data_IF_172724120163
#
_entry.id   IF_172724120163
#
_cell.length_a   1.000
_cell.length_b   1.000
_cell.length_c   1.000
_cell.angle_alpha   90.00
_cell.angle_beta   90.00
_cell.angle_gamma   90.00
#
_symmetry.space_group_name_H-M   'P 1'
#
loop_
_entity.id
_entity.type
_entity.pdbx_description
1 polymer ?
#
# COMPACT_ATOMS: atom_id res chain seq x y z
N UNK A 1 -12.25 3.25 8.22
CA UNK A 1 -11.70 3.27 10.15
C UNK A 1 -11.51 4.47 10.75
N UNK A 2 -11.57 4.15 12.35
CA UNK A 2 -10.92 5.27 13.07
C UNK A 2 -8.91 4.89 13.00
N UNK A 3 -8.63 3.55 13.10
CA UNK A 3 -7.40 2.99 13.40
C UNK A 3 -6.45 3.43 12.38
N UNK A 4 -6.23 4.79 12.75
CA UNK A 4 -5.24 5.57 12.11
C UNK A 4 -3.94 5.15 12.51
N UNK A 5 -3.24 4.70 11.60
CA UNK A 5 -1.57 4.95 11.47
C UNK A 5 -0.74 5.39 10.42
N UNK A 6 0.21 6.20 10.73
CA UNK A 6 1.61 6.81 9.71
C UNK A 6 2.85 6.15 9.95
N UNK A 7 3.20 6.23 8.93
CA UNK A 7 4.27 5.12 8.37
C UNK A 7 5.07 6.54 7.74
N UNK A 8 6.21 6.31 8.12
CA UNK A 8 7.56 7.15 6.94
C UNK A 8 7.92 5.97 5.84
N UNK A 9 7.82 6.35 4.86
CA UNK A 9 8.17 5.69 3.79
C UNK A 9 9.83 5.80 3.28
N UNK A 10 10.28 4.16 2.94
CA UNK A 10 11.80 4.02 2.45
C UNK A 10 11.79 3.48 1.19
N UNK A 11 12.42 3.88 0.62
CA UNK A 11 12.48 3.82 -0.93
C UNK A 11 11.55 3.82 -1.89
N UNK A 12 11.25 3.86 -2.72
CA UNK A 12 11.07 4.07 -4.82
C UNK A 12 9.77 3.49 -5.35
N UNK A 13 9.30 2.16 -4.55
CA UNK A 13 9.00 1.10 -4.81
C UNK A 13 7.49 1.78 -5.91
N UNK A 14 6.76 2.84 -5.29
CA UNK A 14 5.62 3.38 -6.09
C UNK A 14 6.02 5.02 -6.30
N UNK A 15 7.00 5.36 -6.98
CA UNK A 15 7.21 6.65 -7.48
C UNK A 15 6.30 6.76 -9.06
N UNK A 16 6.08 8.09 -9.56
CA UNK A 16 6.27 8.95 -8.64
C UNK A 16 5.20 9.28 -7.70
N UNK A 17 4.08 8.32 -7.42
CA UNK A 17 3.09 8.76 -6.62
C UNK A 17 3.34 8.53 -5.38
N UNK A 18 4.28 7.76 -4.83
CA UNK A 18 4.85 7.74 -3.36
C UNK A 18 6.12 7.90 -3.37
N UNK A 19 7.15 8.66 -3.17
CA UNK A 19 8.49 9.53 -2.63
C UNK A 19 9.19 8.57 -1.95
N UNK A 20 10.41 8.34 -1.45
CA UNK A 20 11.29 7.98 0.00
C UNK A 20 11.02 9.46 0.70
N UNK A 21 10.38 9.51 1.80
CA UNK A 21 10.51 10.28 2.65
C UNK A 21 9.09 10.98 3.11
N UNK A 22 7.96 10.15 1.86
CA UNK A 22 7.19 10.78 2.18
C UNK A 22 6.48 10.14 3.34
N UNK A 23 5.48 10.30 4.00
CA UNK A 23 4.39 10.29 5.37
C UNK A 23 3.14 9.21 4.58
N UNK A 24 2.74 7.76 4.67
CA UNK A 24 1.74 7.48 4.19
C UNK A 24 0.82 6.96 5.41
N UNK A 25 -0.11 7.51 5.69
CA UNK A 25 -1.42 7.41 6.59
C UNK A 25 -2.10 6.60 6.23
N UNK A 26 -2.50 5.83 7.38
CA UNK A 26 -3.27 4.31 6.69
C UNK A 26 -4.09 4.21 7.46
N UNK A 27 -5.59 3.63 7.01
CA UNK A 27 -6.31 3.03 7.56
C UNK A 27 -6.58 1.70 7.81
N UNK A 28 -7.00 0.65 9.00
CA UNK A 28 -6.86 -0.58 8.91
C UNK A 28 -7.92 -1.37 8.97
N UNK A 29 -8.98 0.10 9.30
CA UNK A 29 -10.40 -0.53 9.53
C UNK A 29 -11.02 -0.69 7.67
N UNK A 30 -10.40 0.10 6.77
CA UNK A 30 -11.01 -0.01 5.58
C UNK A 30 -10.63 -0.85 4.98
N UNK A 31 -11.67 -1.48 3.84
CA UNK A 31 -11.54 -2.32 3.35
C UNK A 31 -10.88 -1.76 2.01
N UNK A 32 -10.03 -2.57 1.11
CA UNK A 32 -9.65 -1.88 0.39
C UNK A 32 -10.18 -2.31 -1.14
N UNK A 33 -10.68 -1.17 -2.23
CA UNK A 33 -11.22 -0.99 -3.46
C UNK A 33 -10.17 -1.16 -4.00
N UNK A 34 -10.30 -1.64 -5.81
CA UNK A 34 -9.86 -1.71 -7.10
C UNK A 34 -9.31 -0.03 -7.17
N UNK A 35 -7.70 -0.31 -7.60
CA UNK A 35 -7.13 1.27 -7.78
C UNK A 35 -6.64 1.66 -6.46
N UNK A 36 -6.80 1.49 -4.98
CA UNK A 36 -6.59 2.03 -3.72
C UNK A 36 -4.91 1.61 -4.17
N UNK A 37 -4.22 2.38 -3.27
CA UNK A 37 -2.73 1.92 -2.52
C UNK A 37 -3.04 1.55 -1.17
N UNK A 38 -2.55 0.38 -1.16
CA UNK A 38 -2.82 -0.17 0.27
C UNK A 38 -1.19 -0.61 1.05
N UNK A 39 -0.68 -0.81 2.32
CA UNK A 39 0.12 -2.29 3.02
C UNK A 39 -0.47 -2.93 2.73
N UNK A 40 0.16 -4.19 2.75
CA UNK A 40 0.22 -5.30 2.62
C UNK A 40 1.38 -6.13 3.77
N UNK A 41 1.27 -6.75 4.46
CA UNK A 41 2.41 -7.27 5.84
C UNK A 41 2.60 -8.67 4.86
N UNK A 42 3.94 -8.81 4.41
CA UNK A 42 4.23 -10.34 4.01
C UNK A 42 5.51 -10.62 4.68
N UNK A 43 5.53 -11.54 4.88
CA UNK A 43 6.45 -12.52 6.06
C UNK A 43 7.21 -11.29 7.55
N UNK A 44 6.41 -10.54 7.53
CA UNK A 44 6.95 -9.52 8.74
C UNK A 44 7.73 -8.31 8.06
N UNK A 45 7.54 -8.19 6.92
CA UNK A 45 7.81 -7.07 5.94
C UNK A 45 6.57 -6.29 5.36
N UNK A 46 6.55 -4.57 5.41
CA UNK A 46 5.70 -3.91 4.92
C UNK A 46 5.93 -3.80 3.22
N UNK A 47 5.00 -4.11 2.50
CA UNK A 47 4.61 -4.37 0.94
C UNK A 47 3.60 -3.09 0.59
N UNK A 48 4.34 -2.01 0.13
CA UNK A 48 3.21 -1.10 -0.33
C UNK A 48 3.08 -1.39 -1.90
N UNK A 49 1.41 -1.27 -2.52
CA UNK A 49 1.24 -0.94 -4.01
C UNK A 49 -0.06 -1.06 -3.77
N UNK A 50 -0.40 -0.52 -5.38
CA UNK A 50 -1.73 -0.75 -5.86
C UNK A 50 -2.36 -1.28 -6.31
N UNK A 51 -3.60 -2.01 -5.09
CA UNK A 51 -4.41 -2.92 -5.35
C UNK A 51 -5.26 -3.55 -6.65
N UNK A 52 -5.21 -4.17 -7.28
CA UNK A 52 -5.82 -4.53 -7.99
C UNK A 52 -6.23 -6.12 -8.29
N UNK A 53 -7.38 -6.34 -9.28
CA UNK A 53 -7.46 -7.86 -10.22
C UNK A 53 -6.91 -8.07 -11.52
N UNK A 54 -6.63 -9.48 -11.29
CA UNK A 54 -6.24 -9.95 -12.44
C UNK A 54 -7.58 -10.23 -13.24
N UNK A 55 -7.15 -11.11 -14.85
CA UNK A 55 -8.13 -11.74 -15.74
C UNK A 55 -9.29 -12.29 -14.71
N UNK A 56 -8.34 -13.01 -13.97
CA UNK A 56 -9.25 -14.15 -12.99
C UNK A 56 -10.19 -13.63 -11.62
N UNK A 57 -9.96 -12.53 -12.13
CA UNK A 57 -10.55 -11.62 -10.75
C UNK A 57 -9.97 -12.06 -9.20
N UNK A 58 -8.46 -12.05 -9.17
CA UNK A 58 -7.94 -12.82 -8.16
C UNK A 58 -7.55 -11.63 -7.82
N UNK A 59 -7.07 -11.11 -6.51
CA UNK A 59 -6.30 -9.73 -6.01
C UNK A 59 -5.06 -9.72 -5.76
N UNK A 60 -4.13 -8.84 -6.53
CA UNK A 60 -3.18 -8.39 -6.17
C UNK A 60 -2.63 -7.05 -5.42
N UNK A 61 -1.67 -7.34 -5.44
CA UNK A 61 -0.88 -5.50 -5.39
C UNK A 61 0.39 -5.37 -6.08
N UNK A 62 0.36 -4.02 -6.85
CA UNK A 62 1.76 -4.03 -7.89
C UNK A 62 2.34 -3.18 -7.30
N UNK A 63 3.67 -2.73 -7.30
CA UNK A 63 4.30 -1.78 -7.16
C UNK A 63 5.63 -1.86 -8.42
N UNK A 64 6.97 -1.29 -8.10
CA UNK A 64 7.89 -1.03 -9.09
C UNK A 64 8.78 -2.52 -9.20
N UNK A 65 8.76 -3.19 -8.20
CA UNK A 65 9.73 -4.18 -7.61
C UNK A 65 8.65 -5.59 -8.23
N UNK A 66 7.10 -5.42 -8.63
CA UNK A 66 5.96 -6.32 -9.50
C UNK A 66 4.98 -6.73 -8.88
N UNK A 67 4.97 -7.90 -8.74
CA UNK A 67 3.15 -7.90 -8.52
C UNK A 67 3.64 -9.00 -7.21
N UNK A 68 2.39 -9.05 -6.12
CA UNK A 68 2.08 -9.76 -5.24
C UNK A 68 1.14 -10.15 -4.89
N UNK A 69 0.65 -11.08 -4.87
CA UNK A 69 -0.66 -11.58 -4.39
C UNK A 69 -1.06 -11.57 -3.22
N UNK A 70 -2.54 -11.31 -3.12
CA UNK A 70 -2.89 -10.51 -1.97
C UNK A 70 -2.78 -11.42 -0.98
N UNK A 71 -3.53 -12.74 -1.40
CA UNK A 71 -3.03 -13.96 -0.53
C UNK A 71 -2.22 -14.12 0.63
N UNK A 72 -0.62 -13.67 0.01
CA UNK A 72 0.73 -13.71 1.05
C UNK A 72 0.35 -12.88 2.17
N UNK A 73 -0.93 -11.89 2.04
CA UNK A 73 -0.93 -10.51 3.03
C UNK A 73 -1.22 -11.56 4.17
N UNK A 74 -0.65 -11.04 5.22
CA UNK A 74 -1.03 -11.03 6.82
C UNK A 74 -2.67 -9.99 7.28
N UNK A 75 -2.07 -8.91 6.76
CA UNK A 75 -2.69 -7.50 7.11
C UNK A 75 -2.49 -6.96 5.74
N UNK A 76 -3.80 -6.16 6.10
CA UNK A 76 -3.86 -4.94 4.61
C UNK A 76 -3.97 -3.72 5.23
N UNK A 77 -3.54 -2.63 5.10
CA UNK A 77 -4.51 -1.39 5.20
C UNK A 77 -3.89 -0.28 4.22
N UNK A 78 -5.25 0.34 4.29
CA UNK A 78 -5.70 1.66 2.86
C UNK A 78 -5.20 2.48 3.15
N UNK A 79 -4.10 2.66 2.50
CA UNK A 79 -3.73 4.87 1.91
C UNK A 79 -4.52 5.46 1.39
N UNK A 80 -4.61 6.15 2.86
CA UNK A 80 -5.98 7.51 2.65
C UNK A 80 -5.51 8.63 2.51
N UNK A 81 -4.10 9.12 2.93
CA UNK A 81 -2.81 10.55 2.58
C UNK A 81 -1.72 10.18 2.44
N UNK A 82 -1.77 11.34 1.49
CA UNK A 82 0.42 10.86 1.77
C UNK A 82 0.60 12.35 1.79
N UNK A 83 1.45 12.30 3.38
CA UNK A 83 2.36 13.93 3.61
C UNK A 83 3.80 14.09 2.62
N UNK A 84 3.70 14.92 1.77
CA UNK A 84 4.99 15.11 0.96
C UNK A 84 5.59 16.30 2.20
N UNK A 85 6.45 16.28 2.50
CA UNK A 85 7.60 17.34 3.07
C UNK A 85 7.82 18.04 1.49
N UNK A 86 7.56 19.06 0.86
CA UNK A 86 8.39 20.03 0.39
C UNK A 86 9.31 20.65 0.51
N UNK A 87 10.55 20.51 0.90
CA UNK A 87 11.79 21.08 0.83
C UNK A 87 12.41 21.73 -0.23
#
# INVERSE_FOLDING_TARGET
>A
GKNIEAYLIKGQCMEPDIRDGDIAIVDRDTVPEKGNIILCLINNEIVIGRYLMDKEGKPYIQNGHGKHDLKECQATAVVINISRNMR
#
